data_IF_647957803844
#
_entry.id   IF_647957803844
#
_cell.length_a   1.000
_cell.length_b   1.000
_cell.length_c   1.000
_cell.angle_alpha   90.00
_cell.angle_beta   90.00
_cell.angle_gamma   90.00
#
_symmetry.space_group_name_H-M   'P 1'
#
loop_
_entity.id
_entity.type
_entity.pdbx_description
1 polymer ?
#
# COMPACT_ATOMS: atom_id res chain seq x y z
N UNK A 1 64.26 -18.95 -50.82
CA UNK A 1 63.69 -17.62 -50.11
C UNK A 1 61.94 -18.44 -49.95
N UNK A 2 61.60 -18.77 -48.52
CA UNK A 2 60.42 -18.83 -48.12
C UNK A 2 60.18 -17.84 -47.49
N UNK A 3 59.11 -17.18 -47.77
CA UNK A 3 58.13 -16.20 -47.16
C UNK A 3 57.12 -17.07 -46.70
N UNK A 4 57.04 -16.82 -45.35
CA UNK A 4 55.89 -16.94 -44.29
C UNK A 4 55.33 -15.92 -44.26
N UNK A 5 53.83 -15.99 -44.72
CA UNK A 5 52.68 -15.21 -44.33
C UNK A 5 52.06 -15.65 -42.69
N UNK A 6 52.71 -14.49 -41.70
CA UNK A 6 51.88 -14.55 -40.45
C UNK A 6 50.16 -13.96 -40.41
N UNK A 7 49.45 -14.85 -40.50
CA UNK A 7 48.03 -14.26 -40.57
C UNK A 7 47.71 -13.85 -38.77
N UNK A 8 47.58 -12.37 -38.75
CA UNK A 8 47.09 -11.77 -37.71
C UNK A 8 45.73 -11.68 -37.42
N UNK A 9 45.15 -12.67 -36.62
CA UNK A 9 43.40 -12.37 -36.51
C UNK A 9 43.50 -11.79 -35.04
N UNK A 10 43.13 -9.92 -35.65
CA UNK A 10 42.72 -9.45 -34.95
C UNK A 10 41.09 -10.11 -34.62
N UNK A 11 40.72 -10.43 -33.12
CA UNK A 11 39.78 -11.17 -32.13
C UNK A 11 39.32 -9.61 -31.68
N UNK A 12 38.17 -9.29 -32.95
CA UNK A 12 36.93 -8.26 -32.26
C UNK A 12 36.51 -9.09 -30.87
N UNK A 13 36.77 -8.72 -29.64
CA UNK A 13 35.68 -9.18 -28.66
C UNK A 13 34.39 -7.65 -28.42
N UNK A 14 34.05 -8.36 -29.40
CA UNK A 14 31.88 -7.33 -29.19
C UNK A 14 32.22 -8.15 -27.43
N UNK A 15 32.11 -6.33 -26.72
CA UNK A 15 31.63 -6.41 -25.38
C UNK A 15 30.15 -6.70 -25.41
N UNK A 16 29.50 -7.34 -25.03
CA UNK A 16 27.99 -7.28 -24.88
C UNK A 16 28.10 -6.78 -23.54
N UNK A 17 27.22 -5.36 -23.45
CA UNK A 17 26.98 -4.90 -22.23
C UNK A 17 25.98 -5.79 -22.04
N UNK A 18 25.56 -6.75 -20.95
CA UNK A 18 24.76 -7.00 -20.56
C UNK A 18 24.09 -6.29 -19.72
N UNK A 19 22.70 -5.68 -19.97
CA UNK A 19 22.33 -4.35 -19.38
C UNK A 19 21.25 -5.33 -18.19
N UNK A 20 21.70 -5.20 -16.88
CA UNK A 20 21.60 -5.63 -15.75
C UNK A 20 20.41 -5.70 -15.63
N UNK A 21 19.34 -6.77 -15.44
CA UNK A 21 17.87 -6.24 -15.71
C UNK A 21 17.57 -5.68 -13.99
N UNK A 22 16.39 -4.80 -13.93
CA UNK A 22 16.83 -4.15 -12.45
C UNK A 22 15.97 -5.19 -12.02
N UNK A 23 16.52 -6.01 -10.96
CA UNK A 23 15.06 -6.89 -10.71
C UNK A 23 14.14 -6.24 -9.32
N UNK A 24 13.07 -6.64 -9.84
CA UNK A 24 11.75 -6.06 -8.98
C UNK A 24 11.48 -6.40 -7.38
N UNK A 25 12.23 -7.44 -7.32
CA UNK A 25 12.30 -8.07 -6.09
C UNK A 25 13.42 -7.56 -5.06
N UNK A 26 14.54 -7.22 -5.69
CA UNK A 26 15.65 -6.71 -5.69
C UNK A 26 15.41 -5.14 -4.83
N UNK A 27 14.62 -4.48 -5.24
CA UNK A 27 14.59 -2.84 -5.05
C UNK A 27 12.99 -2.97 -4.41
N UNK A 28 12.02 -3.89 -4.50
CA UNK A 28 11.14 -4.15 -3.05
C UNK A 28 11.80 -4.50 -1.78
N UNK A 29 13.07 -5.27 -1.54
CA UNK A 29 13.24 -5.35 -0.57
C UNK A 29 14.40 -4.50 0.01
N UNK A 30 15.22 -3.47 -0.69
CA UNK A 30 16.04 -2.57 -0.36
C UNK A 30 14.71 -1.04 -0.12
N UNK A 31 14.00 -1.12 -0.53
CA UNK A 31 12.83 -0.01 -0.02
C UNK A 31 12.18 -0.63 1.44
N UNK A 32 12.08 -1.77 1.10
CA UNK A 32 11.14 -2.53 2.47
C UNK A 32 12.77 -1.74 3.77
N UNK A 33 13.49 -2.11 3.58
CA UNK A 33 14.52 -1.79 4.55
C UNK A 33 14.95 -0.48 4.98
N UNK A 34 14.17 0.44 3.70
CA UNK A 34 14.28 2.10 4.57
C UNK A 34 13.09 2.45 5.14
N UNK A 35 12.31 1.61 5.06
CA UNK A 35 10.96 1.94 5.72
C UNK A 35 10.91 0.81 7.10
N UNK A 36 11.02 0.20 7.19
CA UNK A 36 11.32 -0.93 8.10
C UNK A 36 12.79 -1.69 8.85
N UNK A 37 13.85 -0.83 9.29
CA UNK A 37 15.70 -1.49 9.40
C UNK A 37 15.30 -2.64 10.53
N UNK A 38 14.70 -2.49 10.88
CA UNK A 38 14.52 -3.43 12.07
C UNK A 38 13.60 -5.04 12.24
N UNK A 39 12.83 -4.86 10.58
CA UNK A 39 12.05 -5.88 10.71
C UNK A 39 11.26 -6.04 11.72
N UNK A 40 10.30 -5.31 12.01
CA UNK A 40 9.44 -4.71 12.62
C UNK A 40 7.81 -4.98 12.68
N UNK A 41 7.52 -4.73 11.09
CA UNK A 41 6.14 -4.60 10.50
C UNK A 41 5.44 -5.83 11.35
N UNK A 42 5.63 -7.03 11.70
CA UNK A 42 4.88 -8.16 11.30
C UNK A 42 4.93 -8.10 12.79
N UNK A 43 5.32 -7.62 13.75
CA UNK A 43 4.91 -7.69 15.28
C UNK A 43 4.62 -6.05 15.80
N UNK A 44 4.59 -5.55 15.11
CA UNK A 44 4.01 -4.07 14.80
C UNK A 44 2.69 -3.78 15.43
N UNK A 45 2.41 -3.21 16.66
CA UNK A 45 0.95 -2.52 17.20
C UNK A 45 0.98 -1.22 16.12
N UNK A 46 -0.38 -0.88 15.75
CA UNK A 46 -0.59 0.47 15.08
C UNK A 46 -1.98 0.79 15.57
N UNK A 47 -1.99 2.20 16.67
CA UNK A 47 -3.14 2.78 17.13
C UNK A 47 -2.76 3.90 16.41
N UNK A 48 -3.60 4.74 15.45
CA UNK A 48 -3.75 5.90 15.00
C UNK A 48 -5.09 6.73 14.69
N UNK A 49 -5.00 7.86 14.69
CA UNK A 49 -6.30 8.66 14.43
C UNK A 49 -6.20 8.79 12.98
N UNK A 50 -7.03 8.99 12.37
CA UNK A 50 -6.94 9.07 10.76
C UNK A 50 -8.37 10.06 10.57
N UNK A 51 -7.50 11.40 10.41
CA UNK A 51 -9.28 12.00 9.30
C UNK A 51 -9.38 11.76 7.83
N UNK A 52 -10.01 11.35 7.42
CA UNK A 52 -10.51 10.85 5.70
C UNK A 52 -11.35 11.40 5.15
N UNK A 53 -11.18 12.83 4.83
CA UNK A 53 -12.08 13.83 4.42
C UNK A 53 -12.25 13.09 2.71
N UNK A 54 -13.73 13.27 2.34
CA UNK A 54 -14.37 12.88 0.80
C UNK A 54 -14.90 14.14 0.49
N UNK A 55 -15.23 14.27 -1.12
CA UNK A 55 -15.79 15.33 -1.04
C UNK A 55 -17.14 14.93 -1.05
N UNK A 56 -18.18 13.69 -0.60
CA UNK A 56 -19.32 13.55 -0.29
C UNK A 56 -19.29 13.85 1.35
N UNK A 57 -18.35 13.83 2.11
CA UNK A 57 -18.11 13.45 3.70
C UNK A 57 -16.68 13.97 4.03
N UNK A 58 -16.82 15.20 4.39
CA UNK A 58 -15.62 16.55 4.64
C UNK A 58 -15.22 15.86 6.06
N UNK A 59 -16.06 15.39 7.24
CA UNK A 59 -15.74 15.10 8.27
C UNK A 59 -15.65 13.74 8.57
N UNK A 60 -15.56 12.97 8.13
CA UNK A 60 -15.07 11.58 8.29
C UNK A 60 -13.59 11.30 9.46
N UNK A 61 -13.67 10.45 10.15
CA UNK A 61 -12.55 9.89 11.16
C UNK A 61 -12.58 8.64 11.45
N UNK A 62 -11.28 7.78 11.25
CA UNK A 62 -11.26 6.62 11.66
C UNK A 62 -10.52 6.58 13.11
N UNK A 63 -10.60 5.85 14.00
CA UNK A 63 -9.64 5.30 14.78
C UNK A 63 -9.03 3.83 14.62
N UNK A 64 -7.78 3.64 14.48
CA UNK A 64 -7.97 2.07 13.87
C UNK A 64 -6.48 1.51 14.64
N UNK A 65 -6.86 0.72 15.60
CA UNK A 65 -5.91 -0.23 15.86
C UNK A 65 -5.56 -1.41 15.46
N UNK A 66 -4.47 -1.72 14.46
CA UNK A 66 -3.99 -3.03 13.93
C UNK A 66 -2.81 -3.91 14.80
N UNK A 67 -2.70 -5.05 15.40
CA UNK A 67 -1.95 -5.36 16.08
C UNK A 67 -1.61 -6.72 15.34
N UNK A 68 -0.33 -6.72 14.78
CA UNK A 68 0.29 -7.58 13.44
C UNK A 68 0.48 -8.91 14.10
N UNK A 69 1.38 -8.64 15.32
CA UNK A 69 1.49 -10.17 16.06
C UNK A 69 0.49 -11.11 16.41
N UNK A 70 -0.80 -10.49 16.81
CA UNK A 70 -1.95 -11.03 18.03
C UNK A 70 -3.14 -11.19 17.19
N UNK A 71 -3.25 -10.64 15.51
CA UNK A 71 -4.06 -10.62 14.78
C UNK A 71 -5.29 -9.79 14.77
N UNK A 72 -5.34 -9.08 15.99
CA UNK A 72 -6.24 -8.08 16.61
C UNK A 72 -6.55 -6.61 15.64
N UNK A 73 -7.67 -6.45 15.53
CA UNK A 73 -8.25 -5.26 14.88
C UNK A 73 -9.50 -4.62 15.43
N UNK A 74 -9.08 -3.08 15.36
CA UNK A 74 -10.43 -2.71 16.03
C UNK A 74 -10.33 -1.11 14.91
N UNK A 75 -11.40 -0.73 13.92
CA UNK A 75 -11.20 0.13 13.65
C UNK A 75 -12.91 1.17 14.12
N UNK A 76 -12.85 1.80 14.71
CA UNK A 76 -13.92 3.02 15.37
C UNK A 76 -13.86 4.52 14.14
N UNK A 77 -15.19 4.25 14.24
CA UNK A 77 -15.57 5.73 12.96
C UNK A 77 -16.74 6.43 13.29
N UNK A 78 -16.98 7.62 13.22
CA UNK A 78 -17.73 8.68 12.66
C UNK A 78 -19.15 8.13 12.13
N UNK A 79 -20.51 8.03 12.59
CA UNK A 79 -21.73 7.59 11.43
C UNK A 79 -22.52 8.83 11.72
N UNK A 80 -22.66 10.06 11.44
CA UNK A 80 -23.44 11.19 11.51
C UNK A 80 -23.47 11.28 12.97
N UNK A 81 -24.48 11.57 14.38
CA UNK A 81 -23.98 11.53 15.72
C UNK A 81 -23.59 10.05 16.26
N UNK A 82 -23.74 9.36 15.46
CA UNK A 82 -23.22 7.18 16.45
C UNK A 82 -21.27 7.26 15.51
N UNK A 83 -21.30 6.34 16.52
CA UNK A 83 -19.86 5.77 16.88
C UNK A 83 -20.01 4.03 16.10
N UNK A 84 -19.56 3.44 14.86
CA UNK A 84 -19.61 2.40 14.68
C UNK A 84 -17.91 1.59 14.93
N UNK A 85 -18.21 0.28 15.91
CA UNK A 85 -17.17 0.45 15.72
C UNK A 85 -16.75 -1.12 15.51
N UNK A 86 -15.43 -1.92 14.99
CA UNK A 86 -15.37 -3.01 13.72
C UNK A 86 -14.64 -3.71 14.81
N UNK A 87 -14.72 -4.99 15.21
CA UNK A 87 -13.68 -5.36 16.12
C UNK A 87 -13.73 -6.25 15.48
N UNK A 88 -12.05 -7.40 15.67
CA UNK A 88 -11.53 -8.76 15.37
C UNK A 88 -10.85 -9.00 16.49
N UNK A 89 -10.97 -10.02 16.96
CA UNK A 89 -10.56 -10.51 18.21
C UNK A 89 -9.61 -11.75 18.20
N UNK A 90 -8.38 -11.61 18.82
CA UNK A 90 -7.57 -12.38 18.46
C UNK A 90 -7.43 -13.98 18.16
N UNK A 91 -8.98 -14.61 18.72
CA UNK A 91 -9.58 -16.23 18.71
C UNK A 91 -10.36 -15.59 17.17
N UNK A 92 -10.37 -14.58 15.98
CA UNK A 92 -11.31 -14.48 15.27
C UNK A 92 -12.99 -13.93 15.18
N UNK A 93 -13.17 -14.33 16.38
CA UNK A 93 -14.22 -13.30 16.62
C UNK A 93 -14.87 -12.25 16.39
N UNK A 94 -15.76 -11.98 15.57
CA UNK A 94 -15.75 -10.79 14.45
C UNK A 94 -16.87 -9.68 15.51
N UNK A 95 -17.06 -8.78 15.52
CA UNK A 95 -18.53 -8.40 16.22
C UNK A 95 -18.15 -6.47 15.89
N UNK A 96 -19.37 -6.18 15.81
CA UNK A 96 -19.88 -4.36 15.35
C UNK A 96 -20.68 -4.18 16.16
N UNK A 97 -20.03 -3.15 16.77
CA UNK A 97 -21.04 -2.09 17.84
C UNK A 97 -21.42 -0.74 17.16
N UNK A 98 -22.56 -0.11 17.66
CA UNK A 98 -23.16 1.45 17.19
C UNK A 98 -23.13 1.58 18.89
N UNK A 99 -22.30 2.89 19.27
CA UNK A 99 -22.35 3.86 20.26
C UNK A 99 -21.95 2.40 21.56
N UNK A 100 -21.06 1.51 21.28
CA UNK A 100 -21.07 0.24 22.40
C UNK A 100 -21.75 -0.69 22.66
N UNK A 101 -22.70 -0.75 21.71
CA UNK A 101 -23.93 -2.14 21.85
C UNK A 101 -23.85 -2.67 20.32
N UNK A 102 -24.80 -3.96 20.86
CA UNK A 102 -24.94 -4.94 19.53
C UNK A 102 -26.04 -3.83 18.84
N UNK A 103 -26.16 -3.42 17.76
CA UNK A 103 -27.42 -2.82 17.34
C UNK A 103 -28.54 -3.94 16.79
N UNK A 104 -29.00 -4.16 16.91
CA UNK A 104 -30.92 -5.12 16.70
C UNK A 104 -31.87 -5.07 15.47
N UNK A 105 -31.60 -3.14 15.35
CA UNK A 105 -32.73 -2.27 14.89
C UNK A 105 -31.95 -2.61 12.78
N UNK A 106 -32.94 -3.03 12.04
CA UNK A 106 -32.60 -3.69 10.73
C UNK A 106 -31.88 -1.99 9.99
N UNK A 107 -33.10 -1.57 10.45
CA UNK A 107 -32.59 0.05 9.27
C UNK A 107 -31.59 0.59 9.91
N UNK A 108 -31.13 0.85 10.95
CA UNK A 108 -29.79 1.18 11.60
C UNK A 108 -28.44 0.30 11.07
N UNK A 109 -28.81 -1.08 11.19
CA UNK A 109 -27.55 -1.51 10.69
C UNK A 109 -27.56 -1.73 9.14
N UNK A 110 -28.85 -1.53 8.28
CA UNK A 110 -28.27 -1.42 6.95
C UNK A 110 -27.99 0.17 6.56
N UNK A 111 -28.40 1.25 7.26
CA UNK A 111 -28.13 2.73 7.07
C UNK A 111 -26.28 2.80 7.45
N UNK A 112 -25.91 1.85 8.70
CA UNK A 112 -24.73 1.98 9.00
C UNK A 112 -23.89 0.74 8.59
N UNK A 113 -24.36 0.39 7.95
CA UNK A 113 -23.20 -1.08 7.56
C UNK A 113 -22.48 -2.13 8.44
N UNK A 114 -23.36 -2.55 9.40
CA UNK A 114 -23.36 -2.77 10.52
C UNK A 114 -23.09 -4.43 10.97
N UNK A 115 -22.25 -4.94 9.54
CA UNK A 115 -22.12 -6.38 9.31
C UNK A 115 -20.51 -6.97 9.53
N UNK A 116 -20.65 -7.48 11.05
CA UNK A 116 -19.36 -8.01 11.44
C UNK A 116 -18.72 -9.30 9.92
N UNK A 117 -19.25 -9.45 9.04
CA UNK A 117 -18.47 -9.84 7.69
C UNK A 117 -17.67 -9.10 7.14
N UNK A 118 -18.09 -7.88 7.50
CA UNK A 118 -17.02 -6.81 6.30
C UNK A 118 -15.63 -6.65 6.99
N UNK A 119 -15.35 -6.78 8.62
CA UNK A 119 -14.31 -6.69 9.68
C UNK A 119 -13.14 -7.36 8.98
N UNK A 120 -13.06 -8.34 8.29
CA UNK A 120 -12.07 -9.03 7.43
C UNK A 120 -11.04 -8.00 6.30
N UNK A 121 -12.67 -7.35 5.70
CA UNK A 121 -12.05 -6.60 4.53
C UNK A 121 -11.35 -5.66 5.08
N UNK A 122 -11.89 -5.07 5.96
CA UNK A 122 -11.32 -3.72 6.85
C UNK A 122 -9.67 -4.02 7.38
N UNK A 123 -9.76 -5.33 8.26
CA UNK A 123 -8.11 -5.75 8.37
C UNK A 123 -7.33 -5.74 7.18
N UNK A 124 -7.60 -6.51 6.23
CA UNK A 124 -6.96 -6.76 5.24
C UNK A 124 -6.72 -5.61 4.72
N UNK A 125 -7.15 -4.18 4.07
CA UNK A 125 -7.53 -3.34 3.95
C UNK A 125 -6.42 -2.44 4.75
N UNK A 126 -6.44 -1.99 5.71
CA UNK A 126 -5.78 -1.50 6.81
C UNK A 126 -4.24 -1.57 6.90
N UNK A 127 -4.13 -3.10 6.79
CA UNK A 127 -2.81 -4.14 7.19
C UNK A 127 -2.29 -3.87 5.69
N UNK A 128 -2.74 -4.00 5.10
CA UNK A 128 -2.29 -3.65 3.17
C UNK A 128 -1.53 -2.28 3.07
N UNK A 129 -2.42 -1.20 3.46
CA UNK A 129 -2.51 0.70 3.37
C UNK A 129 -1.59 0.89 4.17
N UNK A 130 -1.63 0.38 4.86
CA UNK A 130 -0.88 1.01 6.47
C UNK A 130 0.62 0.35 6.45
N UNK A 131 0.61 -0.64 6.00
CA UNK A 131 2.02 -1.49 5.86
C UNK A 131 2.96 -1.50 4.34
N UNK A 132 1.98 -0.71 3.56
CA UNK A 132 3.43 -0.60 2.79
C UNK A 132 4.53 0.25 2.82
N UNK A 133 5.45 -0.62 2.17
CA UNK A 133 6.08 -1.43 1.32
C UNK A 133 5.70 -2.47 2.00
N UNK A 134 6.00 -2.84 3.29
CA UNK A 134 6.36 -4.07 4.05
C UNK A 134 5.68 -5.02 3.72
N UNK A 135 4.43 -4.90 3.88
CA UNK A 135 2.93 -5.87 3.74
C UNK A 135 2.93 -6.45 2.17
N UNK A 136 3.80 -5.73 1.33
CA UNK A 136 3.84 -6.49 -0.08
C UNK A 136 4.57 -7.79 -0.26
N UNK A 137 5.68 -7.94 1.00
CA UNK A 137 6.53 -8.89 0.93
C UNK A 137 6.08 -10.54 0.83
N UNK A 138 4.55 -10.40 1.46
CA UNK A 138 4.11 -12.00 1.12
C UNK A 138 2.63 -11.90 0.73
N UNK A 139 1.96 -10.74 -0.14
CA UNK A 139 0.59 -10.39 -0.54
C UNK A 139 1.06 -10.63 -1.97
N UNK A 140 1.79 -10.33 -2.84
CA UNK A 140 2.00 -10.20 -4.55
C UNK A 140 2.10 -11.79 -4.55
N UNK A 141 0.94 -12.47 -6.33
CA UNK A 141 1.66 -13.49 -6.94
C UNK A 141 2.64 -13.24 -7.77
N UNK A 142 2.64 -12.13 -8.09
CA UNK A 142 3.53 -11.82 -9.49
C UNK A 142 4.33 -10.36 -9.09
N UNK A 143 5.60 -10.46 -9.49
CA UNK A 143 6.26 -8.98 -9.59
C UNK A 143 6.82 -8.81 -10.87
N UNK A 144 6.20 -7.63 -11.86
CA UNK A 144 7.09 -7.82 -13.13
C UNK A 144 8.63 -7.12 -13.11
N UNK A 145 9.16 -7.17 -14.13
CA UNK A 145 10.82 -5.91 -14.53
C UNK A 145 10.14 -4.63 -13.93
N UNK A 146 11.28 -3.88 -13.70
CA UNK A 146 10.95 -2.65 -13.41
C UNK A 146 11.06 -1.69 -14.27
N UNK A 147 10.50 -0.79 -14.37
CA UNK A 147 10.61 0.45 -15.50
C UNK A 147 10.69 1.95 -14.48
N UNK A 148 11.17 2.97 -15.11
CA UNK A 148 11.47 3.77 -14.48
C UNK A 148 10.48 5.04 -15.39
N UNK A 149 9.98 6.06 -14.35
CA UNK A 149 8.56 6.93 -14.80
C UNK A 149 8.85 8.27 -13.33
N UNK A 150 8.10 9.04 -14.10
CA UNK A 150 8.25 10.37 -12.81
C UNK A 150 6.82 10.32 -12.48
N UNK A 151 6.87 10.41 -11.23
CA UNK A 151 5.97 10.50 -10.35
C UNK A 151 6.35 11.49 -9.25
N UNK A 152 5.11 12.19 -9.38
CA UNK A 152 5.05 13.20 -8.51
C UNK A 152 5.91 14.17 -8.51
N UNK A 153 6.63 14.85 -9.67
CA UNK A 153 7.56 15.38 -10.04
C UNK A 153 9.00 14.97 -9.83
N UNK A 154 9.11 13.49 -9.37
CA UNK A 154 9.65 12.52 -8.59
C UNK A 154 10.85 11.58 -9.71
N UNK A 155 12.49 11.35 -10.18
CA UNK A 155 12.42 10.05 -10.73
C UNK A 155 11.85 8.60 -10.02
N UNK A 156 11.44 7.80 -10.54
CA UNK A 156 10.98 6.57 -9.45
C UNK A 156 11.48 5.55 -10.07
N UNK A 157 11.54 4.43 -9.41
CA UNK A 157 11.47 3.22 -9.90
C UNK A 157 10.03 2.89 -10.04
N UNK A 158 9.16 2.10 -11.38
CA UNK A 158 8.02 1.64 -10.76
C UNK A 158 7.51 -0.03 -11.20
N UNK A 159 7.10 -0.10 -10.07
CA UNK A 159 6.94 -1.98 -9.69
C UNK A 159 5.75 -2.18 -10.39
N UNK A 160 5.56 -3.33 -10.88
CA UNK A 160 3.89 -3.49 -11.04
C UNK A 160 3.87 -5.52 -10.29
N UNK A 161 2.58 -5.60 -9.58
CA UNK A 161 2.45 -6.35 -8.96
C UNK A 161 0.98 -6.86 -9.60
N UNK A 162 0.87 -8.43 -9.40
CA UNK A 162 -0.38 -8.80 -9.26
C UNK A 162 -0.49 -9.56 -7.51
N UNK A 163 -1.43 -9.01 -7.17
CA UNK A 163 -1.82 -9.58 -5.42
C UNK A 163 -2.65 -10.37 -6.13
N UNK A 164 -2.19 -11.53 -4.72
CA UNK A 164 -3.03 -13.23 -4.69
C UNK A 164 -4.44 -12.85 -4.22
N UNK A 165 -4.32 -12.03 -3.57
CA UNK A 165 -6.00 -11.61 -3.30
C UNK A 165 -6.42 -10.33 -3.86
N UNK A 166 -7.27 -9.99 -4.83
CA UNK A 166 -7.88 -8.62 -4.81
C UNK A 166 -8.41 -7.63 -3.23
N UNK A 167 -7.94 -6.78 -3.78
CA UNK A 167 -8.50 -5.55 -2.64
C UNK A 167 -9.53 -4.59 -3.44
N UNK A 168 -9.18 -3.50 -4.23
CA UNK A 168 -9.86 -2.89 -5.08
C UNK A 168 -9.74 -3.83 -6.23
N UNK A 169 -8.16 -3.82 -6.99
CA UNK A 169 -8.25 -4.58 -7.92
C UNK A 169 -7.00 -5.31 -7.11
N UNK A 170 -6.37 -6.74 -8.42
CA UNK A 170 -5.21 -7.48 -8.03
C UNK A 170 -4.04 -6.59 -8.61
N UNK A 171 -4.10 -5.76 -9.59
CA UNK A 171 -3.25 -5.24 -10.30
C UNK A 171 -2.62 -3.57 -9.99
N UNK A 172 -1.71 -3.26 -9.09
CA UNK A 172 -1.14 -2.38 -8.78
C UNK A 172 0.45 -1.80 -9.19
N UNK A 173 0.24 -0.74 -9.16
CA UNK A 173 1.96 -0.10 -9.35
C UNK A 173 2.62 0.86 -8.30
N UNK A 174 3.36 0.22 -7.60
CA UNK A 174 4.38 0.75 -6.47
C UNK A 174 5.54 1.80 -6.98
N UNK A 175 5.39 3.33 -6.93
CA UNK A 175 6.29 4.40 -7.11
C UNK A 175 7.45 4.23 -6.16
N UNK A 176 8.80 3.88 -5.77
CA UNK A 176 9.85 3.91 -5.38
C UNK A 176 10.87 4.63 -5.76
N UNK A 177 11.29 5.78 -5.07
CA UNK A 177 12.36 6.86 -5.57
C UNK A 177 13.79 5.84 -5.51
N UNK A 178 14.11 7.05 -6.52
CA UNK A 178 15.56 6.33 -6.78
C UNK A 178 16.47 6.91 -5.94
N UNK A 179 15.89 8.62 -4.96
CA UNK A 179 16.91 8.94 -4.46
C UNK A 179 17.20 9.07 -3.23
N UNK A 180 16.03 8.05 -2.39
CA UNK A 180 16.23 8.22 -1.03
C UNK A 180 15.05 6.39 -0.81
N UNK A 181 15.16 5.57 -2.17
CA UNK A 181 14.37 5.05 -1.85
C UNK A 181 13.24 4.58 -1.13
N UNK A 182 12.21 5.70 -0.79
CA UNK A 182 10.53 5.52 -0.41
C UNK A 182 9.73 5.50 -1.02
N UNK A 183 8.60 5.22 -0.59
CA UNK A 183 7.76 4.80 -1.65
C UNK A 183 6.92 6.24 -1.64
N UNK A 184 6.65 6.83 -3.38
CA UNK A 184 6.28 7.98 -3.20
C UNK A 184 5.05 8.26 -3.68
N UNK A 185 4.20 6.39 -4.13
CA UNK A 185 2.88 6.26 -4.00
C UNK A 185 2.60 5.01 -4.33
N UNK A 186 1.53 4.92 -5.28
CA UNK A 186 0.79 3.51 -5.72
C UNK A 186 -0.42 3.90 -6.91
N UNK A 187 -0.89 2.99 -7.66
CA UNK A 187 -1.97 3.12 -8.61
C UNK A 187 -2.39 1.58 -8.74
N UNK A 188 -3.53 1.76 -8.26
CA UNK A 188 -4.60 0.13 -8.19
C UNK A 188 -5.48 0.44 -9.53
N UNK A 189 -5.25 -0.57 -10.39
CA UNK A 189 -5.99 -0.74 -11.90
C UNK A 189 -6.38 -1.82 -12.58
N UNK A 190 -7.46 -1.54 -13.36
CA UNK A 190 -7.75 -2.86 -13.87
C UNK A 190 -7.86 -2.72 -15.55
N UNK A 191 -6.54 -3.50 -16.09
CA UNK A 191 -6.14 -3.78 -17.21
C UNK A 191 -7.37 -4.13 -18.22
N UNK A 192 -8.52 -4.44 -18.15
CA UNK A 192 -9.81 -4.82 -18.87
C UNK A 192 -10.23 -3.54 -19.05
N UNK A 193 -10.27 -2.75 -18.38
CA UNK A 193 -10.75 -0.79 -17.92
C UNK A 193 -9.91 0.27 -17.57
N UNK A 194 -9.34 0.20 -18.67
CA UNK A 194 -8.44 1.43 -17.95
C UNK A 194 -8.54 2.91 -17.78
N UNK A 195 -9.85 3.49 -17.80
CA UNK A 195 -10.56 4.29 -17.01
C UNK A 195 -10.89 4.16 -15.10
N UNK A 196 -10.78 2.86 -15.24
CA UNK A 196 -11.26 2.46 -13.46
C UNK A 196 -9.44 2.34 -12.96
N UNK A 197 -9.86 2.83 -11.83
CA UNK A 197 -8.12 2.89 -10.60
C UNK A 197 -8.62 3.89 -9.75
N UNK A 198 -7.92 3.71 -8.64
CA UNK A 198 -7.09 4.93 -8.23
C UNK A 198 -5.24 5.19 -8.27
N UNK A 199 -5.16 6.67 -8.07
CA UNK A 199 -3.83 7.09 -8.18
C UNK A 199 -3.62 7.33 -6.52
N UNK A 200 -2.78 7.08 -5.88
CA UNK A 200 -2.72 7.48 -4.04
C UNK A 200 -1.32 8.08 -4.40
N UNK A 201 -1.29 9.63 -3.89
CA UNK A 201 -0.14 10.23 -3.67
C UNK A 201 0.21 10.17 -2.08
N UNK A 202 1.88 9.95 -1.47
CA UNK A 202 2.15 9.95 -0.26
C UNK A 202 2.56 10.81 -0.26
N UNK A 203 2.21 11.38 0.97
CA UNK A 203 3.23 12.87 1.67
C UNK A 203 3.52 12.79 2.62
N UNK A 204 4.22 13.09 3.61
CA UNK A 204 4.98 12.85 4.85
C UNK A 204 5.36 11.56 5.18
N UNK A 205 6.13 11.69 6.43
CA UNK A 205 6.28 10.41 6.65
C UNK A 205 6.00 10.37 8.47
N UNK A 206 5.23 9.71 9.06
CA UNK A 206 5.23 9.35 10.55
C UNK A 206 6.26 7.58 10.85
N UNK A 207 6.65 7.99 11.82
CA UNK A 207 7.47 6.84 12.62
C UNK A 207 6.64 6.12 13.48
N UNK A 208 6.53 4.67 13.63
CA UNK A 208 5.62 3.74 14.38
C UNK A 208 6.19 3.03 15.03
N UNK A 209 6.90 2.90 15.92
CA UNK A 209 7.91 1.38 16.34
C UNK A 209 8.86 1.02 15.35
N UNK A 210 9.82 2.24 14.77
CA UNK A 210 10.59 2.44 14.24
C UNK A 210 10.70 2.14 12.81
N UNK A 211 8.64 1.70 12.30
CA UNK A 211 8.37 1.58 11.13
C UNK A 211 8.27 2.65 10.49
N UNK A 212 8.57 3.21 9.38
CA UNK A 212 8.14 4.56 8.21
C UNK A 212 7.13 4.39 7.53
N UNK A 213 6.04 5.07 7.73
CA UNK A 213 4.67 4.58 6.68
C UNK A 213 4.59 6.61 6.31
N UNK A 214 3.92 5.88 5.44
CA UNK A 214 3.51 7.62 4.61
C UNK A 214 2.20 7.85 6.22
N UNK A 215 2.24 9.29 6.31
CA UNK A 215 1.66 10.09 7.07
C UNK A 215 0.19 10.62 5.89
N UNK A 216 0.64 10.81 5.09
CA UNK A 216 -0.74 11.64 4.38
C UNK A 216 -0.58 10.58 2.91
N UNK A 217 -2.00 10.32 2.51
CA UNK A 217 -2.34 9.48 1.00
C UNK A 217 -3.85 10.50 0.80
N UNK A 218 -3.17 10.65 -0.47
CA UNK A 218 -3.92 11.70 -1.71
C UNK A 218 -4.47 11.08 -2.71
N UNK A 219 -5.83 10.53 -2.41
CA UNK A 219 -6.88 9.37 -3.24
C UNK A 219 -7.24 10.69 -4.57
N UNK A 220 -6.88 9.92 -5.66
CA UNK A 220 -7.04 10.89 -7.08
C UNK A 220 -7.79 9.39 -8.15
N UNK A 221 -8.67 9.62 -8.65
CA UNK A 221 -8.79 8.54 -10.25
C UNK A 221 -8.06 8.67 -10.80
N UNK A 222 -7.27 7.66 -11.39
CA UNK A 222 -6.52 7.35 -12.45
C UNK A 222 -6.55 7.85 -13.64
N UNK A 223 -7.83 8.18 -14.27
CA UNK A 223 -8.12 8.64 -15.35
C UNK A 223 -7.98 9.54 -16.08
N UNK A 224 -7.90 11.08 -14.94
CA UNK A 224 -8.05 11.94 -14.74
C UNK A 224 -7.16 13.20 -13.93
N UNK A 225 -6.20 12.27 -13.04
CA UNK A 225 -6.20 13.00 -11.72
C UNK A 225 -7.09 13.51 -10.91
N UNK A 226 -8.30 13.42 -10.78
CA UNK A 226 -9.16 14.14 -10.20
C UNK A 226 -8.89 13.87 -8.85
N UNK A 227 -9.39 14.64 -7.36
CA UNK A 227 -9.04 14.56 -6.64
C UNK A 227 -10.49 13.77 -5.51
N UNK A 228 -9.93 12.69 -5.04
CA UNK A 228 -11.84 12.09 -4.44
C UNK A 228 -11.21 12.19 -2.82
N UNK A 229 -10.16 12.28 -2.49
CA UNK A 229 -10.05 12.31 -0.53
C UNK A 229 -8.50 11.98 -0.19
N UNK A 230 -8.67 12.45 0.77
CA UNK A 230 -7.19 11.98 1.63
C UNK A 230 -7.62 11.15 2.92
N UNK A 231 -6.32 10.60 3.11
CA UNK A 231 -6.35 10.01 4.19
C UNK A 231 -4.98 10.70 5.91
N UNK A 232 -5.19 10.81 6.42
CA UNK A 232 -4.08 12.11 7.39
C UNK A 232 -4.19 11.55 8.70
N UNK A 233 -2.92 11.06 8.64
CA UNK A 233 -2.72 10.88 10.39
C UNK A 233 -2.40 11.21 11.41
N UNK A 234 -3.33 11.78 12.20
CA UNK A 234 -3.33 13.56 13.08
C UNK A 234 -2.61 12.90 13.87
N UNK A 235 -2.03 11.56 14.57
CA UNK A 235 -2.16 11.42 15.60
C UNK A 235 -2.03 9.81 16.27
N UNK A 236 -0.34 9.04 16.54
CA UNK A 236 -0.36 7.53 16.97
C UNK A 236 -0.37 8.31 18.64
N UNK A 237 -1.53 7.38 19.03
CA UNK A 237 -2.37 7.21 20.12
C UNK A 237 -1.90 5.95 20.89
#
# INVERSE_FOLDING_TARGET
>A
MKIIYVIVCALFVMGYTYQKEIDGQHILEQTIKKHDPSNNWNTTKINIHIQEPRISNPYRYSIVTLDNANQYFKLSRNRDQHLSEHIIEPDGKSTVLLDGKIETDTILIKKYRLDPSRNIGYQKFYRLMYGLPMSLANTYKNISPISESTFNKELCYKIEFELKEPMISKHWRVYVSKSDMMVKGIEIFFPDDPEKGERIYFEDLITINEVKIPRIRHWRELKDNTYSGSDLIIKAL
#
